data_IF_853790549573
#
_entry.id   IF_853790549573
#
_cell.length_a   1.000
_cell.length_b   1.000
_cell.length_c   1.000
_cell.angle_alpha   90.00
_cell.angle_beta   90.00
_cell.angle_gamma   90.00
#
_symmetry.space_group_name_H-M   'P 1'
#
loop_
_entity.id
_entity.type
_entity.pdbx_description
1 polymer ?
#
# COMPACT_ATOMS: atom_id res chain seq x y z
N UNK A 1 -28.57 -21.08 3.27
CA UNK A 1 -27.89 -20.98 4.35
C UNK A 1 -28.07 -22.52 5.23
N UNK A 2 -29.42 -22.81 5.26
CA UNK A 2 -29.80 -24.14 5.56
C UNK A 2 -29.73 -25.32 5.07
N UNK A 3 -29.34 -25.13 4.17
CA UNK A 3 -28.69 -26.26 3.02
C UNK A 3 -27.35 -26.79 2.93
N UNK A 4 -26.60 -25.60 3.33
CA UNK A 4 -24.80 -25.27 3.28
C UNK A 4 -24.89 -25.99 4.74
N UNK A 5 -25.02 -25.44 5.41
CA UNK A 5 -25.08 -26.19 7.18
C UNK A 5 -25.44 -27.81 7.23
N UNK A 6 -26.00 -28.34 6.38
CA UNK A 6 -26.33 -29.28 6.38
C UNK A 6 -25.37 -30.31 5.37
N UNK A 7 -24.84 -29.81 4.57
CA UNK A 7 -23.62 -30.12 3.74
C UNK A 7 -22.37 -30.95 4.45
N UNK A 8 -22.47 -29.59 5.87
CA UNK A 8 -20.94 -29.60 6.66
C UNK A 8 -20.75 -31.14 7.86
N UNK A 9 -22.41 -31.70 7.27
CA UNK A 9 -22.07 -33.24 8.18
C UNK A 9 -21.90 -34.12 7.22
N UNK A 10 -20.52 -34.68 6.98
CA UNK A 10 -20.21 -35.69 6.71
C UNK A 10 -18.95 -35.71 5.85
N UNK A 11 -18.26 -35.17 4.69
CA UNK A 11 -17.11 -34.61 4.20
C UNK A 11 -16.39 -33.88 4.39
N UNK A 12 -14.74 -34.00 4.51
CA UNK A 12 -14.28 -32.47 4.46
C UNK A 12 -14.12 -31.91 3.41
N UNK A 13 -14.43 -32.57 2.16
CA UNK A 13 -14.11 -31.98 1.02
C UNK A 13 -15.45 -31.50 0.97
N UNK A 14 -16.90 -31.74 1.19
CA UNK A 14 -17.93 -30.84 0.94
C UNK A 14 -18.22 -29.76 1.93
N UNK A 15 -17.71 -29.80 3.25
CA UNK A 15 -17.53 -29.11 3.99
C UNK A 15 -16.84 -27.66 3.56
N UNK A 16 -15.69 -28.04 3.12
CA UNK A 16 -15.16 -26.51 2.32
C UNK A 16 -15.55 -25.63 1.27
N UNK A 17 -16.21 -26.49 0.45
CA UNK A 17 -17.24 -26.30 -0.47
C UNK A 17 -18.40 -25.37 0.13
N UNK A 18 -18.67 -26.00 1.00
CA UNK A 18 -20.18 -25.09 1.51
C UNK A 18 -19.17 -23.99 2.38
N UNK A 19 -18.33 -24.01 2.53
CA UNK A 19 -17.65 -22.69 3.81
C UNK A 19 -17.18 -21.88 2.62
N UNK A 20 -17.22 -21.77 1.09
CA UNK A 20 -16.32 -21.06 0.49
C UNK A 20 -17.75 -20.61 -0.14
N UNK A 21 -18.71 -21.30 -0.63
CA UNK A 21 -20.24 -20.75 -0.90
C UNK A 21 -20.72 -19.73 0.14
N UNK A 22 -20.80 -20.34 1.18
CA UNK A 22 -21.38 -19.09 2.90
C UNK A 22 -20.40 -17.92 2.71
N UNK A 23 -19.16 -17.87 2.44
CA UNK A 23 -18.30 -16.74 2.73
C UNK A 23 -18.45 -15.86 1.52
N UNK A 24 -18.56 -16.90 0.22
CA UNK A 24 -18.91 -15.69 -0.72
C UNK A 24 -20.59 -14.98 -0.72
N UNK A 25 -21.88 -15.47 -0.22
CA UNK A 25 -22.81 -15.24 0.24
C UNK A 25 -22.56 -14.11 1.32
N UNK A 26 -21.98 -13.97 2.32
CA UNK A 26 -21.36 -13.08 3.18
C UNK A 26 -20.90 -11.81 2.84
N UNK A 27 -19.60 -12.05 1.71
CA UNK A 27 -19.06 -10.78 1.07
C UNK A 27 -19.92 -10.33 0.29
N UNK A 28 -21.24 -10.90 -0.50
CA UNK A 28 -21.98 -10.34 -1.68
C UNK A 28 -23.65 -9.57 -0.55
N UNK A 29 -23.77 -10.24 0.48
CA UNK A 29 -24.30 -9.44 1.58
C UNK A 29 -23.87 -7.94 2.57
N UNK A 30 -22.49 -7.33 2.51
CA UNK A 30 -21.44 -6.74 2.76
C UNK A 30 -21.24 -7.14 4.20
N UNK A 31 -21.15 -8.47 4.59
CA UNK A 31 -20.86 -8.90 6.20
C UNK A 31 -19.68 -9.44 6.35
N UNK A 32 -18.93 -8.32 5.62
CA UNK A 32 -17.27 -8.64 5.74
C UNK A 32 -16.43 -9.60 6.61
N UNK A 33 -16.71 -9.20 8.21
CA UNK A 33 -16.10 -9.35 9.29
C UNK A 33 -16.69 -10.94 9.33
N UNK A 34 -17.88 -11.25 9.27
CA UNK A 34 -18.49 -12.95 9.30
C UNK A 34 -17.64 -13.70 8.62
N UNK A 35 -17.35 -12.86 7.02
CA UNK A 35 -16.75 -13.84 5.94
C UNK A 35 -15.37 -13.73 6.59
N UNK A 36 -14.47 -13.11 7.29
CA UNK A 36 -13.11 -13.11 7.84
C UNK A 36 -12.97 -14.37 8.47
N UNK A 37 -14.21 -14.28 9.49
CA UNK A 37 -14.35 -14.96 10.93
C UNK A 37 -14.39 -16.49 10.22
N UNK A 38 -15.25 -16.78 9.20
CA UNK A 38 -15.17 -17.92 8.59
C UNK A 38 -13.94 -18.73 7.99
N UNK A 39 -13.26 -17.48 7.37
CA UNK A 39 -12.25 -17.93 6.58
C UNK A 39 -10.95 -18.06 6.68
N UNK A 40 -10.68 -17.35 8.14
CA UNK A 40 -8.89 -17.19 8.37
C UNK A 40 -8.52 -18.48 9.43
N UNK A 41 -9.59 -19.25 9.94
CA UNK A 41 -9.20 -20.80 10.59
C UNK A 41 -9.11 -21.77 9.53
N UNK A 42 -9.64 -21.31 8.26
CA UNK A 42 -9.80 -22.33 6.86
C UNK A 42 -8.31 -21.84 6.51
N UNK A 43 -7.88 -20.65 6.36
CA UNK A 43 -6.54 -20.45 5.75
C UNK A 43 -5.62 -20.79 6.50
N UNK A 44 -5.69 -20.50 7.92
CA UNK A 44 -4.53 -21.47 8.51
C UNK A 44 -4.63 -22.83 8.77
N UNK A 45 -5.60 -23.64 8.61
CA UNK A 45 -5.53 -24.88 8.35
C UNK A 45 -5.18 -25.26 7.36
N UNK A 46 -4.96 -24.63 5.99
CA UNK A 46 -4.99 -25.10 4.46
C UNK A 46 -4.44 -23.91 4.12
N UNK A 47 -3.20 -23.31 4.45
CA UNK A 47 -2.29 -22.33 3.55
C UNK A 47 -2.19 -22.19 2.53
N UNK A 48 -2.56 -23.36 1.68
CA UNK A 48 -2.36 -23.33 0.14
C UNK A 48 -3.70 -23.54 -0.69
N UNK A 49 -4.57 -23.13 0.40
CA UNK A 49 -6.10 -23.41 -1.21
C UNK A 49 -6.58 -21.73 -1.62
N UNK A 50 -5.81 -21.73 -2.59
CA UNK A 50 -6.17 -20.44 -3.47
C UNK A 50 -7.99 -19.70 -3.45
N UNK A 51 -8.11 -20.60 -3.55
CA UNK A 51 -9.66 -20.12 -3.48
C UNK A 51 -9.75 -19.17 -1.58
N UNK A 52 -9.51 -19.69 -0.90
CA UNK A 52 -9.40 -19.27 0.31
C UNK A 52 -8.71 -17.82 0.43
N UNK A 53 -7.31 -18.14 0.06
CA UNK A 53 -6.92 -16.70 0.34
C UNK A 53 -7.13 -16.24 -0.62
N UNK A 54 -7.52 -15.88 -2.09
CA UNK A 54 -8.46 -14.70 -2.86
C UNK A 54 -9.56 -14.48 -2.22
N UNK A 55 -10.31 -15.35 -1.64
CA UNK A 55 -12.20 -14.76 -0.76
C UNK A 55 -11.33 -13.75 0.21
N UNK A 56 -10.40 -14.22 0.90
CA UNK A 56 -9.70 -13.34 2.29
C UNK A 56 -9.08 -11.77 1.47
N UNK A 57 -8.23 -12.07 0.68
CA UNK A 57 -7.92 -10.44 -0.08
C UNK A 57 -9.09 -9.96 -0.77
N UNK A 58 -9.97 -10.19 -1.09
CA UNK A 58 -11.08 -9.38 -1.60
C UNK A 58 -11.68 -9.12 -0.72
N UNK A 59 -11.98 -9.66 0.48
CA UNK A 59 -12.75 -9.34 1.65
C UNK A 59 -12.16 -8.11 2.17
N UNK A 60 -10.58 -8.95 2.64
CA UNK A 60 -9.93 -7.46 3.39
C UNK A 60 -9.88 -5.96 2.35
N UNK A 61 -9.78 -6.15 1.21
CA UNK A 61 -9.51 -5.14 0.20
C UNK A 61 -11.01 -4.41 0.00
N UNK A 62 -12.06 -5.24 -0.17
CA UNK A 62 -13.68 -4.07 0.48
C UNK A 62 -14.04 -3.72 1.58
N UNK A 63 -13.33 -4.20 2.74
CA UNK A 63 -13.22 -3.55 3.67
C UNK A 63 -12.38 -2.54 3.89
N UNK A 64 -11.25 -2.49 3.43
CA UNK A 64 -10.25 -1.59 3.18
C UNK A 64 -9.31 -1.59 4.50
N UNK A 65 -9.61 -3.19 4.90
CA UNK A 65 -8.51 -3.74 5.71
C UNK A 65 -6.89 -3.96 4.80
N UNK A 66 -5.91 -2.80 4.74
CA UNK A 66 -4.91 -2.80 4.16
C UNK A 66 -4.13 -3.28 4.61
N UNK A 67 -3.77 -3.35 6.02
CA UNK A 67 -3.03 -4.28 7.30
C UNK A 67 -3.32 -5.44 7.27
N UNK A 68 -4.11 -5.88 6.99
CA UNK A 68 -4.87 -7.51 6.92
C UNK A 68 -4.68 -7.66 5.54
N UNK A 69 -4.52 -7.09 4.55
CA UNK A 69 -4.66 -7.36 3.23
C UNK A 69 -2.61 -7.21 2.67
N UNK A 70 -1.83 -6.49 3.20
CA UNK A 70 -0.50 -6.77 3.39
C UNK A 70 0.26 -7.99 3.93
N UNK A 71 -0.24 -8.00 4.93
CA UNK A 71 0.18 -9.35 5.61
C UNK A 71 -0.23 -10.50 4.73
N UNK A 72 -1.24 -10.59 3.87
CA UNK A 72 -1.42 -11.58 3.34
C UNK A 72 -0.77 -11.89 1.86
N UNK A 73 -0.57 -10.54 1.21
CA UNK A 73 0.23 -10.48 -0.20
C UNK A 73 1.14 -11.73 -0.09
N UNK A 74 2.14 -12.05 0.78
CA UNK A 74 3.24 -12.84 0.94
C UNK A 74 2.83 -14.79 0.64
N UNK A 75 1.23 -14.65 1.33
CA UNK A 75 0.80 -16.22 0.78
C UNK A 75 0.04 -16.19 -0.38
N UNK A 76 -0.35 -14.94 -0.75
CA UNK A 76 -1.36 -15.09 -2.29
C UNK A 76 0.07 -15.17 -3.51
N UNK A 77 1.20 -14.86 -2.95
CA UNK A 77 2.67 -14.81 -4.10
C UNK A 77 3.03 -15.96 -3.97
N UNK A 78 3.06 -16.78 -2.93
CA UNK A 78 3.88 -17.83 -2.64
C UNK A 78 3.31 -19.57 -2.98
N UNK A 79 1.80 -18.93 -3.07
CA UNK A 79 0.55 -20.06 -3.61
C UNK A 79 0.17 -19.78 -4.95
N UNK A 80 0.85 -18.77 -5.66
CA UNK A 80 0.62 -18.20 -6.62
C UNK A 80 -1.12 -18.30 -7.12
N UNK A 81 -1.90 -18.00 -5.97
CA UNK A 81 -3.58 -17.44 -5.84
C UNK A 81 -3.81 -16.38 -6.59
N UNK A 82 -3.33 -15.58 -6.79
CA UNK A 82 -3.57 -14.42 -7.78
C UNK A 82 -2.23 -14.53 -9.05
N UNK A 83 -2.66 -13.94 -10.45
CA UNK A 83 -1.77 -14.09 -11.05
C UNK A 83 -0.36 -12.68 -10.85
N UNK A 84 0.96 -12.85 -11.64
CA UNK A 84 1.51 -12.27 -11.91
C UNK A 84 1.02 -10.44 -11.71
N UNK A 85 0.88 -10.00 -12.92
CA UNK A 85 0.09 -8.88 -13.32
C UNK A 85 -0.85 -8.18 -11.96
N UNK A 86 -1.39 -9.23 -11.76
CA UNK A 86 -3.48 -8.43 -10.91
C UNK A 86 -2.37 -8.55 -9.57
N UNK A 87 -1.04 -9.57 -9.31
CA UNK A 87 -0.38 -9.38 -7.90
C UNK A 87 0.05 -8.21 -8.19
N UNK A 88 1.29 -7.42 -8.67
CA UNK A 88 1.81 -6.26 -8.74
C UNK A 88 0.88 -5.14 -8.26
N UNK A 89 -0.11 -5.51 -9.16
CA UNK A 89 -1.58 -4.10 -8.94
C UNK A 89 -2.25 -4.02 -8.10
N UNK A 90 -2.21 -5.05 -6.93
CA UNK A 90 -2.69 -5.49 -5.70
C UNK A 90 -1.35 -5.32 -4.82
N UNK A 91 -0.58 -5.18 -4.84
CA UNK A 91 0.60 -4.71 -4.22
C UNK A 91 1.30 -3.49 -3.94
N UNK A 92 1.01 -2.43 -5.34
CA UNK A 92 0.99 -0.85 -5.14
C UNK A 92 -0.68 -0.64 -4.94
N UNK A 93 -1.69 -1.07 -4.76
CA UNK A 93 -3.07 -0.62 -4.38
C UNK A 93 -2.17 -0.70 -2.89
N UNK A 94 -2.45 -1.84 -1.97
CA UNK A 94 -1.82 -1.94 -0.64
C UNK A 94 -1.02 -1.29 -0.30
N UNK A 95 -0.17 -0.49 -1.20
CA UNK A 95 1.05 -0.32 0.08
C UNK A 95 0.69 1.56 -0.25
N UNK A 96 -0.22 1.90 -1.29
CA UNK A 96 -1.00 3.46 -1.89
C UNK A 96 -1.40 3.68 -0.44
N UNK A 97 -2.74 3.13 -0.35
CA UNK A 97 -3.49 2.94 0.45
C UNK A 97 -3.21 3.27 2.18
N UNK A 98 -2.48 2.37 2.26
CA UNK A 98 -1.26 1.86 3.60
C UNK A 98 -0.78 3.50 4.13
N UNK A 99 0.03 4.20 2.79
CA UNK A 99 0.71 5.52 3.18
C UNK A 99 -0.40 6.87 3.16
N UNK A 100 -1.32 6.26 2.02
CA UNK A 100 -2.45 7.68 2.40
C UNK A 100 -3.21 7.40 3.74
N UNK A 101 -3.23 6.38 4.29
CA UNK A 101 -4.39 6.27 5.41
C UNK A 101 -3.27 5.98 6.96
N UNK A 102 -1.76 6.18 6.32
CA UNK A 102 -1.07 6.62 7.62
C UNK A 102 -1.55 7.93 8.55
N UNK A 103 -1.60 7.83 9.82
CA UNK A 103 -1.87 8.69 11.02
C UNK A 103 -1.03 8.95 11.58
N UNK A 104 0.10 9.37 11.92
CA UNK A 104 1.14 9.83 13.15
C UNK A 104 0.29 9.29 14.50
N UNK A 105 0.63 8.87 15.40
CA UNK A 105 -0.09 8.63 16.61
C UNK A 105 0.10 9.69 17.80
N UNK A 106 -0.61 10.36 18.03
CA UNK A 106 -0.49 11.39 19.05
C UNK A 106 0.01 11.29 19.95
N UNK A 107 0.01 10.18 20.76
CA UNK A 107 0.40 9.61 22.09
C UNK A 107 2.06 9.41 21.75
N UNK A 108 2.97 9.55 20.57
CA UNK A 108 3.76 9.34 20.86
C UNK A 108 4.86 10.90 20.43
N UNK A 109 5.86 10.51 20.60
CA UNK A 109 7.00 11.87 20.56
C UNK A 109 7.41 11.79 19.13
N UNK A 110 7.25 13.12 18.41
CA UNK A 110 8.16 13.44 16.98
C UNK A 110 8.99 12.57 16.38
N UNK A 111 10.04 12.36 17.31
CA UNK A 111 11.15 10.82 16.80
C UNK A 111 10.00 9.12 16.47
N UNK A 112 9.76 9.16 17.74
CA UNK A 112 8.56 7.72 17.09
C UNK A 112 7.93 7.98 16.15
N UNK A 113 6.97 8.83 15.89
CA UNK A 113 6.14 9.50 14.89
C UNK A 113 6.82 9.39 13.27
N UNK A 114 8.29 9.84 13.38
CA UNK A 114 9.21 9.39 12.21
C UNK A 114 9.88 8.07 12.16
N UNK A 115 9.53 7.44 12.96
CA UNK A 115 9.86 6.08 12.95
C UNK A 115 9.16 5.20 12.32
N UNK A 116 7.92 5.74 12.95
CA UNK A 116 6.45 5.31 12.40
C UNK A 116 6.50 5.13 10.95
N UNK A 117 7.12 6.12 10.53
CA UNK A 117 6.85 6.34 8.76
C UNK A 117 8.10 5.58 7.99
N UNK A 118 9.13 6.25 8.99
CA UNK A 118 10.07 5.19 8.39
C UNK A 118 9.73 3.33 8.34
N UNK A 119 9.29 2.71 9.18
CA UNK A 119 8.87 1.70 8.91
C UNK A 119 7.90 1.32 8.51
N UNK A 120 6.80 2.05 8.01
CA UNK A 120 5.77 1.78 7.37
C UNK A 120 6.81 1.33 5.72
N UNK A 121 7.95 2.35 5.29
CA UNK A 121 8.30 2.94 3.96
C UNK A 121 9.10 1.26 3.99
N UNK A 122 9.40 1.04 5.05
CA UNK A 122 10.95 -0.33 5.13
C UNK A 122 9.47 -1.80 4.89
N UNK A 123 8.90 -1.81 4.90
CA UNK A 123 7.22 -2.76 4.82
C UNK A 123 7.22 -3.03 2.97
N UNK A 124 7.39 -1.90 2.29
CA UNK A 124 7.49 -1.73 1.23
C UNK A 124 8.60 -2.49 0.18
N UNK A 125 8.14 -3.35 -0.38
CA UNK A 125 9.38 -4.06 -0.96
C UNK A 125 10.36 -3.38 -2.41
N UNK A 126 11.58 -3.44 -1.81
CA UNK A 126 12.62 -2.38 -2.57
C UNK A 126 12.26 -2.33 -4.01
N UNK A 127 11.56 -3.53 -4.90
CA UNK A 127 11.15 -3.75 -5.76
C UNK A 127 10.25 -2.35 -6.91
N UNK A 128 9.25 -1.88 -5.57
CA UNK A 128 8.37 -1.08 -6.01
C UNK A 128 8.73 0.20 -5.20
N UNK A 129 9.82 0.33 -4.64
CA UNK A 129 10.20 1.91 -4.00
C UNK A 129 10.63 2.67 -5.16
N UNK A 130 10.53 2.45 -5.98
CA UNK A 130 10.80 3.34 -7.49
C UNK A 130 9.38 3.72 -8.05
N UNK A 131 8.24 3.94 -7.44
CA UNK A 131 7.19 3.89 -7.97
C UNK A 131 6.62 5.34 -7.41
N UNK A 132 6.28 5.87 -8.60
CA UNK A 132 6.17 7.61 -8.69
C UNK A 132 4.62 7.88 -7.16
N UNK A 133 3.91 6.83 -7.07
CA UNK A 133 3.08 6.60 -6.25
C UNK A 133 3.20 6.71 -5.25
N UNK A 134 3.87 5.48 -5.08
CA UNK A 134 4.47 5.06 -3.76
C UNK A 134 5.24 6.21 -3.24
N UNK A 135 5.92 6.35 -3.90
CA UNK A 135 6.93 7.40 -3.64
C UNK A 135 6.33 9.12 -2.87
N UNK A 136 5.23 9.35 -3.75
CA UNK A 136 4.53 10.48 -3.61
C UNK A 136 3.59 10.20 -2.15
N UNK A 137 3.19 9.40 -1.73
CA UNK A 137 2.20 8.79 -0.61
C UNK A 137 3.28 8.57 0.53
N UNK A 138 4.20 8.04 0.07
CA UNK A 138 5.31 8.67 1.75
C UNK A 138 5.75 9.93 2.05
N UNK A 139 6.05 10.41 1.27
CA UNK A 139 6.49 12.04 0.68
C UNK A 139 5.16 12.95 1.64
N UNK A 140 3.88 12.14 1.80
CA UNK A 140 3.00 12.79 2.05
C UNK A 140 2.94 12.19 3.66
N UNK A 141 3.42 11.13 3.95
CA UNK A 141 3.28 10.71 5.65
C UNK A 141 4.32 11.44 6.15
N UNK A 142 5.94 11.65 5.20
CA UNK A 142 6.17 12.33 6.10
C UNK A 142 6.31 13.74 6.28
N UNK A 143 5.55 14.68 5.54
CA UNK A 143 5.14 15.86 5.48
C UNK A 143 4.01 15.58 7.14
N UNK A 144 3.44 14.79 7.30
CA UNK A 144 2.75 14.70 8.64
C UNK A 144 3.24 15.01 9.47
N UNK A 145 4.45 14.27 9.48
CA UNK A 145 6.13 14.20 10.83
C UNK A 145 6.77 15.19 10.57
N UNK A 146 6.45 16.09 9.91
CA UNK A 146 6.91 17.31 9.72
C UNK A 146 8.94 16.83 9.92
N UNK A 147 8.95 15.79 8.77
CA UNK A 147 10.20 15.52 8.83
C UNK A 147 10.70 15.97 7.07
N UNK A 148 10.38 17.44 6.70
CA UNK A 148 10.52 18.40 5.52
C UNK A 148 12.13 18.12 4.95
N UNK A 149 13.19 17.82 5.84
CA UNK A 149 14.53 17.90 5.42
C UNK A 149 15.01 16.17 4.74
N UNK A 150 14.03 15.17 5.18
CA UNK A 150 14.04 14.01 4.39
C UNK A 150 13.61 13.82 3.84
N UNK A 151 12.46 14.58 3.31
CA UNK A 151 11.50 15.08 2.41
C UNK A 151 12.13 15.43 0.70
N UNK A 152 13.14 16.72 1.52
CA UNK A 152 13.71 17.14 0.27
C UNK A 152 14.63 16.16 0.08
N UNK A 153 15.26 15.78 0.74
CA UNK A 153 16.87 15.04 0.52
C UNK A 153 16.13 13.74 -0.82
N UNK A 154 15.01 13.35 -0.26
CA UNK A 154 14.69 11.79 -1.11
C UNK A 154 14.01 12.11 -2.35
N UNK A 155 13.23 13.18 -2.64
CA UNK A 155 13.12 13.97 -3.51
C UNK A 155 14.39 14.01 -4.50
N UNK A 156 14.97 15.10 -4.31
CA UNK A 156 16.65 15.43 -4.71
C UNK A 156 16.88 13.91 -5.32
N UNK A 157 17.37 13.20 -4.28
CA UNK A 157 17.74 11.72 -4.71
C UNK A 157 16.35 10.97 -6.18
N UNK A 158 15.82 10.97 -5.62
CA UNK A 158 14.87 10.25 -6.95
C UNK A 158 14.53 10.56 -8.14
N UNK A 159 14.42 12.33 -8.69
CA UNK A 159 14.48 12.83 -9.26
C UNK A 159 15.71 13.31 -10.30
N UNK A 160 16.91 12.67 -9.58
CA UNK A 160 17.99 12.74 -10.18
C UNK A 160 18.19 11.59 -11.01
N UNK A 161 17.52 10.59 -10.19
CA UNK A 161 17.76 9.21 -10.87
C UNK A 161 16.75 8.77 -11.60
N UNK A 162 15.41 9.60 -11.80
CA UNK A 162 14.94 9.45 -13.06
C UNK A 162 13.90 10.61 -12.71
N UNK A 163 13.71 11.26 -13.94
CA UNK A 163 12.72 12.33 -13.92
C UNK A 163 11.29 12.22 -13.93
N UNK A 164 10.81 12.53 -13.44
CA UNK A 164 9.66 12.22 -12.34
C UNK A 164 8.75 13.99 -12.90
N UNK A 165 7.63 14.32 -13.35
CA UNK A 165 7.30 16.00 -13.38
C UNK A 165 5.88 16.00 -12.25
N UNK A 166 5.48 14.75 -11.91
CA UNK A 166 5.15 15.20 -10.59
C UNK A 166 5.57 15.50 -9.20
N UNK A 167 6.87 14.56 -9.31
CA UNK A 167 7.77 14.60 -8.17
C UNK A 167 8.38 16.15 -8.32
N UNK A 168 8.58 16.83 -9.33
CA UNK A 168 9.02 18.21 -9.45
C UNK A 168 8.16 19.44 -9.30
N UNK A 169 6.67 18.94 -9.19
CA UNK A 169 5.61 20.20 -8.83
C UNK A 169 5.68 20.08 -7.33
N UNK A 170 5.53 18.98 -7.23
CA UNK A 170 5.17 18.54 -5.27
C UNK A 170 6.60 19.57 -4.53
N UNK A 171 8.06 18.95 -5.36
CA UNK A 171 9.28 19.56 -4.66
C UNK A 171 9.01 21.11 -4.59
N UNK A 172 8.73 21.86 -5.74
CA UNK A 172 8.13 23.42 -5.92
C UNK A 172 7.42 24.11 -4.86
N UNK A 173 6.79 22.56 -4.05
CA UNK A 173 6.08 23.34 -3.25
C UNK A 173 6.27 23.16 -1.70
N UNK A 174 7.17 22.43 -2.13
CA UNK A 174 7.68 21.83 -0.56
C UNK A 174 8.15 23.27 0.33
N UNK A 175 7.96 23.25 1.65
CA UNK A 175 8.45 24.27 2.51
C UNK A 175 9.70 23.41 3.34
N UNK A 176 10.78 23.83 3.10
CA UNK A 176 11.70 23.37 3.95
C UNK A 176 12.79 24.29 4.42
N UNK A 177 13.80 23.75 5.51
CA UNK A 177 13.99 24.39 6.64
C UNK A 177 15.60 24.86 5.71
N UNK A 178 15.73 24.41 4.46
CA UNK A 178 16.90 24.85 4.03
C UNK A 178 16.63 25.32 2.14
N UNK A 179 15.59 26.63 1.56
CA UNK A 179 15.21 26.74 0.30
C UNK A 179 16.37 27.04 -0.43
N UNK A 180 17.32 27.54 -0.05
CA UNK A 180 18.65 27.48 -0.88
C UNK A 180 19.11 26.44 -1.48
N UNK A 181 19.09 24.86 -0.60
CA UNK A 181 19.73 24.06 -1.39
C UNK A 181 18.18 23.20 -2.19
N UNK A 182 16.89 23.44 -2.02
CA UNK A 182 16.11 23.38 -2.55
C UNK A 182 15.89 24.26 -4.18
N UNK A 183 16.36 25.68 -4.43
CA UNK A 183 16.89 26.09 -5.24
C UNK A 183 17.79 25.84 -5.88
N UNK A 184 19.37 25.54 -5.67
CA UNK A 184 20.20 24.27 -5.93
C UNK A 184 19.87 23.99 -7.26
N UNK A 185 19.19 22.76 -6.15
CA UNK A 185 19.06 21.79 -7.40
C UNK A 185 17.74 21.82 -8.28
N UNK A 186 16.82 22.88 -8.50
CA UNK A 186 15.90 23.11 -9.17
C UNK A 186 16.86 23.98 -10.79
N UNK A 187 17.99 24.60 -10.17
CA UNK A 187 18.51 25.11 -11.06
C UNK A 187 19.40 23.99 -11.49
N UNK A 188 19.77 23.35 -11.13
CA UNK A 188 20.51 22.17 -11.53
C UNK A 188 19.64 21.24 -12.30
N UNK A 189 18.59 21.09 -12.35
CA UNK A 189 17.90 20.38 -12.99
C UNK A 189 17.33 21.45 -14.51
N UNK A 190 17.61 22.51 -14.32
CA UNK A 190 16.83 23.22 -15.35
C UNK A 190 17.93 23.50 -16.47
N UNK A 191 19.27 22.95 -16.00
CA UNK A 191 20.43 22.80 -16.96
C UNK A 191 19.78 21.49 -17.99
N UNK A 192 19.65 20.44 -17.80
CA UNK A 192 19.07 18.92 -18.23
C UNK A 192 17.69 19.54 -18.42
N UNK A 193 16.69 20.56 -18.20
CA UNK A 193 15.43 20.32 -18.85
C UNK A 193 14.81 21.56 -18.69
N UNK A 194 15.83 22.22 -20.07
CA UNK A 194 15.25 24.21 -19.52
C UNK A 194 13.84 24.30 -20.27
N UNK A 195 13.57 23.43 -20.79
CA UNK A 195 11.77 24.02 -21.67
C UNK A 195 11.02 23.21 -20.62
N UNK A 196 10.70 22.52 -19.68
CA UNK A 196 10.42 21.51 -18.83
C UNK A 196 9.10 22.72 -18.13
N UNK A 197 8.18 22.85 -18.11
CA UNK A 197 7.17 23.55 -17.87
C UNK A 197 6.83 23.59 -16.44
N UNK A 198 6.34 22.32 -16.11
CA UNK A 198 6.68 22.05 -14.44
C UNK A 198 7.35 22.33 -13.79
N UNK A 199 8.92 22.31 -14.07
CA UNK A 199 10.14 22.69 -13.45
C UNK A 199 10.36 23.97 -13.92
N UNK A 200 9.85 24.65 -14.26
CA UNK A 200 9.86 26.36 -14.64
C UNK A 200 8.75 26.73 -13.70
N UNK A 201 7.58 26.06 -13.44
CA UNK A 201 6.89 27.05 -12.64
C UNK A 201 7.25 26.52 -11.20
N UNK A 202 8.15 25.08 -10.74
CA UNK A 202 8.17 24.93 -9.85
C UNK A 202 9.20 26.33 -8.91
N UNK A 203 9.96 26.68 -10.26
CA UNK A 203 11.14 27.27 -9.80
C UNK A 203 10.77 29.07 -9.74
N UNK A 204 9.63 29.44 -10.30
CA UNK A 204 8.72 30.98 -10.68
C UNK A 204 7.95 30.97 -9.49
#
# INVERSE_FOLDING_TARGET
RMLLEQLKVGHPKAKLLADKALAEMLILEEQFHKAVQLLQPIAASKPGDRGILRLLADTYYLMGDWSSLQKLLHDLNYYKAINPSNMKALELDVYANLLSDFIPDPEFTLQEQKDQAGELWELIPKRLRNDAELICGYFDALQQVNDTDRVQLLMVKTINKRWHPELVARFGQLVTSAPEKQLLAGEKWLSDHPEDPVLLVALG
#
